data_IF_708072398889
#
_entry.id   IF_708072398889
#
_cell.length_a   1.000
_cell.length_b   1.000
_cell.length_c   1.000
_cell.angle_alpha   90.00
_cell.angle_beta   90.00
_cell.angle_gamma   90.00
#
_symmetry.space_group_name_H-M   'P 1'
#
loop_
_entity.id
_entity.type
_entity.pdbx_description
1 polymer ?
#
# COMPACT_ATOMS: atom_id res chain seq x y z
N UNK A 1 -6.13 -14.33 14.20
CA UNK A 1 -6.32 -15.56 13.10
C UNK A 1 -7.98 -15.71 13.30
N UNK A 2 -8.77 -15.46 14.31
CA UNK A 2 -10.28 -16.25 14.36
C UNK A 2 -10.99 -15.19 13.42
N UNK A 3 -10.68 -13.65 12.70
CA UNK A 3 -11.49 -12.82 11.77
C UNK A 3 -11.42 -13.97 10.67
N UNK A 4 -10.08 -14.38 10.15
CA UNK A 4 -9.62 -14.58 8.82
C UNK A 4 -9.92 -16.17 8.68
N UNK A 5 -10.56 -16.90 9.37
CA UNK A 5 -11.12 -18.21 9.54
C UNK A 5 -12.72 -17.70 9.27
N UNK A 6 -13.50 -17.25 10.21
CA UNK A 6 -14.69 -16.43 10.15
C UNK A 6 -14.55 -15.45 8.83
N UNK A 7 -14.09 -15.63 8.00
CA UNK A 7 -14.18 -14.50 6.69
C UNK A 7 -14.71 -15.64 5.24
N UNK A 8 -16.64 -15.22 5.64
CA UNK A 8 -17.50 -15.98 4.63
C UNK A 8 -16.80 -15.85 2.89
N UNK A 9 -15.67 -15.63 2.39
CA UNK A 9 -15.52 -15.83 0.78
C UNK A 9 -13.67 -16.70 1.32
N UNK A 10 -13.22 -16.78 0.29
CA UNK A 10 -11.87 -17.59 0.38
C UNK A 10 -11.24 -16.50 -0.63
N UNK A 11 -12.12 -15.10 -0.72
CA UNK A 11 -10.63 -13.95 -1.08
C UNK A 11 -10.85 -12.61 -0.43
N UNK A 12 -9.96 -12.79 0.72
CA UNK A 12 -9.67 -12.06 2.00
C UNK A 12 -8.80 -10.86 1.62
N UNK A 13 -9.28 -9.86 1.75
CA UNK A 13 -8.49 -8.33 1.35
C UNK A 13 -7.91 -7.92 3.19
N UNK A 14 -6.82 -7.34 3.23
CA UNK A 14 -6.32 -7.08 4.41
C UNK A 14 -5.92 -5.48 4.69
N UNK A 15 -6.41 -4.70 5.20
CA UNK A 15 -6.67 -3.21 5.48
C UNK A 15 -5.62 -2.87 7.12
N UNK A 16 -4.49 -2.35 6.55
CA UNK A 16 -3.43 -2.49 7.84
C UNK A 16 -3.40 -0.52 8.00
N UNK A 17 -2.94 0.31 9.11
CA UNK A 17 -2.30 1.13 9.04
C UNK A 17 -1.08 1.37 9.15
N UNK A 18 -0.41 0.16 9.94
CA UNK A 18 1.44 -0.04 9.07
C UNK A 18 1.14 -1.06 7.90
N UNK A 19 2.00 -1.68 7.35
CA UNK A 19 2.35 -2.22 6.12
C UNK A 19 2.97 -3.55 6.81
N UNK A 20 2.94 -5.11 6.47
CA UNK A 20 3.30 -6.19 7.24
C UNK A 20 4.83 -5.98 7.56
N UNK A 21 5.28 -6.69 8.33
CA UNK A 21 6.78 -6.93 8.27
C UNK A 21 7.15 -7.79 6.88
N UNK A 22 8.78 -7.59 6.40
CA UNK A 22 9.03 -8.48 5.29
C UNK A 22 9.29 -7.27 4.18
N UNK A 23 8.83 -6.09 4.12
CA UNK A 23 8.79 -5.37 3.00
C UNK A 23 9.78 -4.20 3.56
N UNK A 24 10.62 -4.14 4.40
CA UNK A 24 11.64 -2.62 4.45
C UNK A 24 12.94 -2.78 4.96
N UNK A 25 13.36 -3.53 4.01
CA UNK A 25 15.18 -4.07 4.40
C UNK A 25 16.00 -2.51 3.33
N UNK A 26 15.29 -1.74 2.91
CA UNK A 26 16.08 -0.58 2.14
C UNK A 26 14.81 0.96 2.70
N UNK A 27 15.62 1.76 2.75
CA UNK A 27 14.50 3.27 3.23
C UNK A 27 13.49 3.61 2.19
N UNK A 28 13.81 2.77 1.16
CA UNK A 28 12.89 3.40 -0.27
C UNK A 28 11.62 1.74 -0.40
N UNK A 29 11.88 1.12 0.86
CA UNK A 29 10.85 0.07 0.94
C UNK A 29 10.02 0.66 1.12
N UNK A 30 7.84 -0.59 1.21
CA UNK A 30 7.13 0.48 1.53
C UNK A 30 7.17 0.37 2.66
N UNK A 31 8.03 -0.47 3.51
CA UNK A 31 8.04 -0.13 5.06
C UNK A 31 9.16 -0.40 5.75
N UNK A 32 10.21 0.37 4.95
CA UNK A 32 11.80 0.90 5.04
C UNK A 32 11.86 1.96 6.12
N UNK A 33 12.81 2.14 6.64
CA UNK A 33 12.98 3.53 7.95
C UNK A 33 13.85 4.30 6.82
N UNK A 34 13.19 5.55 6.64
CA UNK A 34 13.92 6.33 5.95
C UNK A 34 14.29 7.31 7.41
N UNK A 35 14.22 7.61 8.63
CA UNK A 35 14.29 8.50 9.14
C UNK A 35 15.51 8.35 10.38
N UNK A 36 15.84 9.95 11.11
CA UNK A 36 16.84 9.36 12.04
C UNK A 36 18.48 9.40 11.95
N UNK A 37 19.06 9.75 13.01
CA UNK A 37 20.43 10.28 12.74
C UNK A 37 21.50 8.77 12.61
N UNK A 38 20.83 7.88 12.57
CA UNK A 38 21.27 6.84 12.44
C UNK A 38 21.54 5.82 11.05
N UNK A 39 21.59 4.40 11.03
CA UNK A 39 21.65 3.75 9.96
C UNK A 39 20.07 4.11 9.67
N UNK A 40 19.90 4.06 8.06
CA UNK A 40 18.95 3.86 7.08
C UNK A 40 18.46 2.75 6.93
N UNK A 41 17.29 2.46 6.51
CA UNK A 41 16.94 1.09 6.19
C UNK A 41 16.56 0.63 7.60
N UNK A 42 16.22 -1.01 7.58
CA UNK A 42 15.71 -2.11 8.56
C UNK A 42 13.67 -1.98 8.56
N UNK A 43 13.50 -2.71 8.92
CA UNK A 43 11.95 -3.32 8.73
C UNK A 43 11.30 -3.05 9.80
N UNK A 44 10.29 -1.92 9.19
CA UNK A 44 9.31 -1.35 10.50
C UNK A 44 7.65 -1.52 9.96
N UNK A 45 8.21 -2.72 9.68
CA UNK A 45 6.22 -3.68 8.80
C UNK A 45 5.77 -4.51 10.51
N UNK A 46 4.65 -4.76 10.58
CA UNK A 46 3.85 -5.16 11.28
C UNK A 46 3.84 -7.12 11.49
N UNK A 47 4.88 -7.10 12.51
CA UNK A 47 4.97 -9.14 12.19
C UNK A 47 3.77 -9.46 12.95
N UNK A 48 2.85 -8.57 13.29
CA UNK A 48 1.42 -9.56 13.46
C UNK A 48 0.49 -9.33 12.08
N UNK A 49 0.22 -8.87 11.44
CA UNK A 49 -0.36 -8.30 10.26
C UNK A 49 0.52 -9.06 8.91
N UNK A 50 1.95 -9.27 9.19
CA UNK A 50 2.55 -10.50 8.10
C UNK A 50 2.08 -11.97 8.67
N UNK A 51 1.68 -12.19 10.30
CA UNK A 51 1.82 -13.41 10.34
C UNK A 51 0.20 -13.96 10.33
N UNK A 52 -1.09 -12.85 9.93
CA UNK A 52 -1.85 -12.90 9.73
C UNK A 52 -2.19 -13.29 8.10
N UNK A 53 -1.79 -12.55 7.41
CA UNK A 53 -1.44 -12.82 5.49
C UNK A 53 -1.04 -14.07 5.87
N UNK A 54 -0.01 -14.65 6.07
CA UNK A 54 0.94 -16.01 6.04
C UNK A 54 -0.32 -17.37 6.38
N UNK A 55 -0.89 -16.80 7.44
CA UNK A 55 -2.09 -17.99 7.91
C UNK A 55 -2.95 -18.32 7.05
N UNK A 56 -3.35 -16.62 6.38
CA UNK A 56 -4.70 -16.64 5.52
C UNK A 56 -4.52 -17.69 4.36
N UNK A 57 -3.22 -17.57 3.74
CA UNK A 57 -2.45 -18.12 2.75
C UNK A 57 -2.32 -19.80 3.13
N UNK A 58 -2.19 -19.80 3.96
CA UNK A 58 -1.16 -21.69 4.16
C UNK A 58 -3.21 -22.37 4.48
N UNK A 59 -4.18 -21.56 4.91
CA UNK A 59 -5.50 -21.84 5.06
C UNK A 59 -5.88 -22.38 3.61
N UNK A 60 -5.32 -21.97 2.67
CA UNK A 60 -5.72 -21.74 1.12
C UNK A 60 -6.35 -20.81 0.40
N UNK A 61 -6.99 -19.49 1.58
CA UNK A 61 -7.30 -18.23 0.97
C UNK A 61 -6.76 -17.86 0.17
N UNK A 62 -7.32 -17.19 -1.21
CA UNK A 62 -6.65 -15.82 -1.76
C UNK A 62 -6.51 -14.71 -0.95
N UNK A 63 -5.20 -13.90 -0.97
CA UNK A 63 -5.13 -12.19 -0.90
C UNK A 63 -4.75 -11.60 -1.73
N UNK A 64 -5.57 -11.12 -2.74
CA UNK A 64 -5.16 -10.23 -3.73
C UNK A 64 -4.44 -9.12 -3.71
N UNK A 65 -5.17 -8.14 -2.16
CA UNK A 65 -4.62 -7.29 -1.80
C UNK A 65 -4.63 -6.95 -0.23
N UNK A 66 -3.30 -6.26 0.33
CA UNK A 66 -2.87 -5.93 1.48
C UNK A 66 -2.27 -4.46 0.87
N UNK A 67 -3.95 -3.18 1.80
CA UNK A 67 -3.26 -2.48 1.54
C UNK A 67 -2.82 -1.33 3.10
N UNK A 68 -2.09 -0.91 2.88
CA UNK A 68 -1.87 0.15 3.85
C UNK A 68 -1.34 1.42 4.34
N UNK A 69 -0.74 2.08 5.56
CA UNK A 69 -0.66 3.20 4.86
C UNK A 69 0.65 4.02 6.04
N UNK A 70 0.53 4.49 6.59
CA UNK A 70 1.94 5.36 7.99
C UNK A 70 3.02 5.53 7.16
N UNK A 71 3.80 4.90 6.33
CA UNK A 71 4.76 5.17 5.88
C UNK A 71 4.74 6.12 4.51
N UNK A 72 4.98 7.35 4.69
CA UNK A 72 4.48 8.19 3.84
C UNK A 72 5.49 8.00 2.71
N UNK A 73 4.84 8.35 1.31
CA UNK A 73 5.62 8.33 0.03
C UNK A 73 7.09 9.26 0.24
N UNK A 74 6.66 10.47 0.75
CA UNK A 74 7.72 10.99 0.57
C UNK A 74 8.88 10.85 1.46
N UNK A 75 10.39 10.51 1.14
CA UNK A 75 11.54 10.04 1.61
C UNK A 75 12.09 11.29 2.49
N UNK A 76 11.88 11.01 3.88
CA UNK A 76 12.43 12.27 5.05
C UNK A 76 14.31 12.32 4.71
N UNK A 77 15.02 11.67 3.94
CA UNK A 77 16.46 11.49 4.50
C UNK A 77 16.77 12.30 2.97
N UNK A 78 16.51 12.28 1.95
CA UNK A 78 16.64 12.75 0.75
C UNK A 78 15.26 13.81 0.52
N UNK A 79 15.46 14.54 -0.83
CA UNK A 79 14.50 15.76 -1.03
C UNK A 79 13.86 15.06 -2.45
N UNK A 80 14.46 13.96 -3.27
CA UNK A 80 13.80 14.10 -4.58
C UNK A 80 13.93 12.32 -5.00
N UNK A 81 13.45 11.62 -3.94
CA UNK A 81 13.06 10.29 -4.22
C UNK A 81 11.77 9.81 -3.45
N UNK A 82 10.50 8.99 -4.12
CA UNK A 82 9.50 8.22 -3.57
C UNK A 82 9.81 7.05 -3.12
N UNK A 83 9.11 6.65 -1.69
CA UNK A 83 9.30 5.36 -1.37
C UNK A 83 8.28 4.06 -2.65
N UNK A 84 8.47 3.14 -2.56
CA UNK A 84 8.03 2.22 -3.63
C UNK A 84 6.74 1.92 -2.57
N UNK A 85 5.57 2.31 -3.66
CA UNK A 85 4.20 2.35 -3.14
C UNK A 85 3.51 0.97 -3.25
N UNK A 86 3.53 0.69 -4.37
CA UNK A 86 3.01 -1.20 -5.06
C UNK A 86 4.14 -2.17 -5.33
N UNK A 87 4.20 -3.44 -4.60
CA UNK A 87 4.74 -4.50 -4.86
C UNK A 87 3.70 -5.81 -4.75
N UNK A 88 4.33 -6.39 -5.55
CA UNK A 88 3.32 -7.83 -6.05
C UNK A 88 4.55 -8.59 -5.85
N UNK A 89 3.95 -9.59 -4.85
CA UNK A 89 4.88 -10.64 -4.44
C UNK A 89 4.42 -11.97 -5.66
N UNK A 90 5.07 -13.19 -5.12
CA UNK A 90 5.01 -14.27 -5.84
C UNK A 90 3.72 -14.58 -5.67
N UNK A 91 3.17 -14.94 -4.77
CA UNK A 91 1.86 -15.18 -4.60
C UNK A 91 0.56 -14.37 -5.33
N UNK A 92 1.29 -13.48 -5.81
CA UNK A 92 0.04 -12.77 -6.70
C UNK A 92 -0.63 -11.97 -5.51
N UNK A 93 -0.33 -11.51 -4.36
CA UNK A 93 -0.89 -10.19 -3.42
C UNK A 93 0.11 -9.35 -3.96
N UNK A 94 -1.02 -8.04 -3.93
CA UNK A 94 -0.54 -6.84 -4.12
C UNK A 94 -0.55 -5.98 -2.86
N UNK A 95 0.40 -5.28 -2.69
CA UNK A 95 1.06 -4.73 -1.19
C UNK A 95 0.79 -3.57 -1.79
N UNK A 96 -0.19 -2.48 -1.20
CA UNK A 96 -0.14 -1.39 -1.52
C UNK A 96 0.43 -0.07 -0.28
N UNK A 97 0.84 0.43 -0.60
CA UNK A 97 0.72 1.50 0.29
C UNK A 97 0.56 2.91 -0.13
N UNK A 98 -0.99 3.15 0.68
CA UNK A 98 -2.01 4.33 0.03
C UNK A 98 -1.49 5.75 0.95
N UNK A 99 -0.39 5.80 1.17
CA UNK A 99 -0.18 6.93 2.32
C UNK A 99 0.07 7.98 1.49
N UNK A 100 -0.87 9.23 0.95
CA UNK A 100 -0.32 10.41 0.82
C UNK A 100 -0.15 11.08 1.75
N UNK A 101 0.72 12.59 1.69
CA UNK A 101 0.67 13.36 2.41
C UNK A 101 1.88 14.45 2.27
N UNK A 102 0.85 15.78 2.05
CA UNK A 102 -0.53 15.91 2.01
C UNK A 102 -1.70 14.93 1.67
N UNK A 103 -2.74 14.86 2.00
CA UNK A 103 -4.02 13.95 1.25
C UNK A 103 -4.66 15.12 0.55
N UNK A 104 -5.19 16.55 0.84
CA UNK A 104 -5.54 17.39 0.02
C UNK A 104 -4.18 18.24 -0.16
N UNK A 105 -4.51 18.87 -1.51
CA UNK A 105 -3.18 19.95 -1.76
C UNK A 105 -4.39 20.94 -2.65
N UNK A 106 -3.98 22.03 -2.29
CA UNK A 106 -4.16 23.59 -2.99
C UNK A 106 -3.25 23.71 -4.34
N UNK A 107 -4.08 23.63 -5.76
CA UNK A 107 -3.26 24.26 -6.60
C UNK A 107 -3.87 25.35 -6.88
N UNK A 108 -3.80 26.47 -7.15
CA UNK A 108 -4.40 27.80 -7.38
C UNK A 108 -5.57 28.10 -6.55
N UNK A 109 -5.99 27.61 -6.12
CA UNK A 109 -6.87 27.63 -5.43
C UNK A 109 -8.36 26.71 -5.92
N UNK A 110 -7.83 25.87 -6.07
CA UNK A 110 -8.87 24.30 -6.59
C UNK A 110 -8.08 23.42 -5.41
N UNK A 111 -8.82 22.69 -4.19
CA UNK A 111 -8.15 21.74 -3.62
C UNK A 111 -8.71 20.45 -4.18
N UNK A 112 -7.50 19.60 -3.99
CA UNK A 112 -7.21 18.51 -5.10
C UNK A 112 -7.36 17.24 -3.65
N UNK A 113 -7.81 16.05 -3.96
CA UNK A 113 -7.84 15.29 -3.02
C UNK A 113 -7.95 13.80 -3.65
N UNK A 114 -6.56 13.16 -3.05
CA UNK A 114 -5.87 11.87 -3.15
C UNK A 114 -6.84 10.79 -3.18
N UNK A 115 -6.62 9.76 -3.65
CA UNK A 115 -7.05 8.28 -3.50
C UNK A 115 -6.65 7.52 -4.29
N UNK A 116 -6.79 6.09 -3.53
CA UNK A 116 -6.18 5.04 -4.22
C UNK A 116 -7.52 4.43 -4.71
N UNK A 117 -7.04 3.66 -6.00
CA UNK A 117 -7.90 2.94 -6.84
C UNK A 117 -7.50 1.25 -7.14
N UNK A 118 -8.21 0.57 -6.79
CA UNK A 118 -7.48 -0.90 -6.96
C UNK A 118 -8.88 -1.61 -7.90
N UNK A 119 -8.39 -1.78 -9.31
CA UNK A 119 -9.34 -2.54 -10.01
C UNK A 119 -9.09 -4.22 -9.50
N UNK A 120 -10.04 -5.11 -8.60
CA UNK A 120 -10.27 -6.32 -8.67
C UNK A 120 -11.13 -6.85 -9.41
N UNK A 121 -10.64 -8.24 -10.05
CA UNK A 121 -11.74 -9.16 -10.85
C UNK A 121 -11.39 -10.35 -11.12
N UNK A 122 -12.58 -11.11 -10.61
CA UNK A 122 -12.30 -12.91 -10.24
C UNK A 122 -10.96 -12.99 -9.45
N UNK A 123 -11.05 -11.92 -7.87
CA UNK A 123 -10.10 -12.43 -6.95
C UNK A 123 -8.81 -12.13 -7.53
N UNK A 124 -8.48 -11.61 -8.86
CA UNK A 124 -7.22 -10.98 -8.96
C UNK A 124 -7.00 -9.33 -9.05
N UNK A 125 -6.31 -8.76 -8.79
CA UNK A 125 -5.57 -7.28 -8.99
C UNK A 125 -5.66 -7.23 -10.65
N UNK A 126 -6.37 -6.74 -11.28
CA UNK A 126 -6.34 -5.96 -12.55
C UNK A 126 -5.35 -4.63 -12.36
N UNK A 127 -5.79 -3.60 -12.13
CA UNK A 127 -5.11 -2.70 -11.79
C UNK A 127 -4.24 -1.33 -10.02
N UNK A 128 -3.89 -1.14 -10.15
CA UNK A 128 -3.67 -0.16 -8.84
C UNK A 128 -3.08 1.21 -9.33
N UNK A 129 -3.96 2.40 -8.44
CA UNK A 129 -3.55 3.70 -9.10
C UNK A 129 -3.55 4.81 -8.24
N UNK A 130 -2.76 6.03 -7.82
CA UNK A 130 -2.99 6.33 -7.37
C UNK A 130 -3.54 8.05 -7.86
N UNK A 131 -4.88 8.29 -7.82
CA UNK A 131 -5.28 9.64 -8.06
C UNK A 131 -5.92 10.90 -7.38
N UNK A 132 -5.74 11.89 -7.89
CA UNK A 132 -5.74 13.27 -7.40
C UNK A 132 -7.25 13.66 -8.32
N UNK A 133 -8.19 13.98 -6.92
CA UNK A 133 -9.57 14.45 -7.87
C UNK A 133 -9.78 15.70 -7.59
N UNK A 134 -10.23 16.44 -8.60
CA UNK A 134 -10.32 18.21 -8.35
C UNK A 134 -12.14 18.40 -7.80
N UNK A 135 -12.10 19.74 -7.66
CA UNK A 135 -13.49 19.67 -7.20
C UNK A 135 -14.64 20.09 -8.57
N UNK A 136 -14.23 20.33 -9.76
CA UNK A 136 -14.89 19.65 -10.71
C UNK A 136 -15.08 18.38 -11.18
N UNK A 137 -14.51 17.21 -10.60
CA UNK A 137 -14.10 16.02 -10.75
C UNK A 137 -13.24 15.23 -12.08
N UNK A 138 -12.42 16.30 -11.95
CA UNK A 138 -11.25 15.82 -12.93
C UNK A 138 -10.25 15.00 -12.32
N UNK A 139 -10.09 14.05 -12.81
CA UNK A 139 -8.75 12.98 -12.39
C UNK A 139 -7.72 13.54 -12.91
N UNK A 140 -6.58 13.18 -12.18
CA UNK A 140 -4.79 13.13 -12.06
C UNK A 140 -4.52 11.57 -12.36
N UNK A 141 -3.89 11.16 -13.21
CA UNK A 141 -4.09 9.56 -12.06
C UNK A 141 -2.24 9.26 -12.42
N UNK A 142 -1.80 8.67 -11.41
CA UNK A 142 -0.81 8.03 -11.23
C UNK A 142 -0.60 6.08 -11.33
N UNK A 143 -0.17 5.24 -12.68
CA UNK A 143 -0.28 3.88 -12.21
C UNK A 143 0.51 3.57 -11.70
N UNK A 144 0.38 3.23 -10.15
CA UNK A 144 1.16 2.25 -9.39
C UNK A 144 1.31 0.67 -10.05
N UNK A 145 0.19 0.11 -10.57
CA UNK A 145 0.09 -1.34 -10.74
C UNK A 145 -0.53 -1.30 -12.26
N UNK A 146 0.34 -1.92 -13.57
CA UNK A 146 -0.36 -1.43 -14.64
C UNK A 146 -1.80 -2.70 -14.84
N UNK A 147 -2.40 -2.25 -15.76
CA UNK A 147 -3.23 -3.56 -16.37
C UNK A 147 -2.31 -3.93 -17.32
N UNK A 148 -2.50 -5.32 -17.09
CA UNK A 148 -2.56 -6.98 -18.15
C UNK A 148 -2.47 -6.06 -19.78
#
# INVERSE_FOLDING_TARGET
MASVEAAAHNTVIFLGHCGPHGLGDRPEDPCGKDWGRGRLGGDYGDPDLADAIAHTQIMGKNVPLVAFGHMHHALRHRTDGERVKAIMNEDKTLYLNAASVPRIRDKNGDPQYNFSLVSLSQGKIRQAKSIWVTQNMEIQEEILYPSP
#
